data_IF_410099715006
#
_entry.id   IF_410099715006
#
_cell.length_a   1.000
_cell.length_b   1.000
_cell.length_c   1.000
_cell.angle_alpha   90.00
_cell.angle_beta   90.00
_cell.angle_gamma   90.00
#
_symmetry.space_group_name_H-M   'P 1'
#
loop_
_entity.id
_entity.type
_entity.pdbx_description
1 polymer ?
#
# COMPACT_ATOMS: atom_id res chain seq x y z
N UNK A 1 26.42 14.46 16.84
CA UNK A 1 24.87 14.34 17.41
C UNK A 1 25.50 13.23 18.33
N UNK A 2 24.64 14.11 19.98
CA UNK A 2 25.42 13.03 20.88
C UNK A 2 23.83 12.24 21.21
N UNK A 3 23.89 10.92 20.89
CA UNK A 3 22.78 9.66 21.15
C UNK A 3 22.85 10.18 22.54
N UNK A 4 21.94 10.63 22.98
CA UNK A 4 21.12 10.21 24.48
C UNK A 4 20.34 9.00 23.96
N UNK A 5 20.80 7.70 25.03
CA UNK A 5 20.19 6.51 25.35
C UNK A 5 18.41 6.54 25.15
N UNK A 6 17.55 7.48 25.14
CA UNK A 6 15.92 7.33 24.68
C UNK A 6 16.20 7.80 23.59
N UNK A 7 15.23 6.98 23.02
CA UNK A 7 14.73 6.87 21.79
C UNK A 7 13.15 8.27 21.83
N UNK A 8 13.47 9.23 21.77
CA UNK A 8 11.73 10.21 21.92
C UNK A 8 10.88 9.67 21.39
N UNK A 9 9.83 10.08 21.95
CA UNK A 9 8.45 9.59 21.69
C UNK A 9 8.08 10.85 20.54
N UNK A 10 6.91 10.36 19.86
CA UNK A 10 5.97 11.47 19.19
C UNK A 10 6.45 12.79 19.61
N UNK A 11 5.65 12.83 20.66
CA UNK A 11 5.74 14.24 21.36
C UNK A 11 6.71 14.75 21.37
N UNK A 12 7.83 14.25 22.06
CA UNK A 12 9.14 14.80 22.24
C UNK A 12 10.33 15.08 20.99
N UNK A 13 9.86 14.12 19.83
CA UNK A 13 10.36 14.58 18.67
C UNK A 13 9.54 15.75 18.07
N UNK A 14 8.34 15.84 18.14
CA UNK A 14 7.92 17.39 17.35
C UNK A 14 8.19 18.19 18.49
N UNK A 15 8.39 18.50 19.67
CA UNK A 15 8.94 19.65 20.62
C UNK A 15 10.46 19.96 20.21
N UNK A 16 11.38 18.86 19.99
CA UNK A 16 12.43 18.74 19.39
C UNK A 16 12.82 19.74 18.45
N UNK A 17 11.87 19.41 17.17
CA UNK A 17 12.18 20.15 15.73
C UNK A 17 11.36 21.37 15.83
N UNK A 18 10.04 21.57 16.62
CA UNK A 18 9.66 23.05 17.18
C UNK A 18 10.94 24.12 17.64
N UNK A 19 11.93 23.39 18.80
CA UNK A 19 13.28 24.19 19.36
C UNK A 19 14.03 24.28 18.45
N UNK A 20 14.49 23.37 17.60
CA UNK A 20 15.18 23.91 16.67
C UNK A 20 14.80 24.55 15.44
N UNK A 21 14.02 24.65 14.46
CA UNK A 21 13.91 24.61 13.33
C UNK A 21 12.16 25.70 13.32
N UNK A 22 11.22 25.59 14.41
CA UNK A 22 10.30 26.33 14.59
C UNK A 22 9.45 26.43 13.37
N UNK A 23 9.18 27.64 12.78
CA UNK A 23 8.88 27.39 11.69
C UNK A 23 9.51 27.65 10.32
N UNK A 24 10.55 27.91 10.76
CA UNK A 24 11.64 28.03 9.44
C UNK A 24 13.02 26.66 9.24
N UNK A 25 12.12 25.50 9.07
CA UNK A 25 12.98 24.55 8.51
C UNK A 25 13.71 25.13 7.01
N UNK A 26 14.74 24.14 6.63
CA UNK A 26 14.98 23.92 5.76
C UNK A 26 13.98 22.72 4.58
N UNK A 27 12.88 22.69 3.92
CA UNK A 27 12.18 21.81 3.34
C UNK A 27 12.77 21.12 2.02
N UNK A 28 13.67 21.61 1.52
CA UNK A 28 14.51 20.86 0.88
C UNK A 28 14.82 19.53 1.35
N UNK A 29 15.88 19.87 2.32
CA UNK A 29 16.48 18.41 3.34
C UNK A 29 15.66 18.24 4.13
N UNK A 30 14.40 18.81 4.76
CA UNK A 30 13.44 18.07 5.41
C UNK A 30 12.02 18.11 4.96
N UNK A 31 11.81 17.49 3.91
CA UNK A 31 10.56 17.72 3.16
C UNK A 31 9.58 16.90 4.06
N UNK A 32 9.35 16.40 4.65
CA UNK A 32 8.21 15.67 5.59
C UNK A 32 8.79 16.29 7.26
N UNK A 33 9.24 17.57 7.31
CA UNK A 33 8.91 18.32 8.86
C UNK A 33 7.53 18.68 9.10
N UNK A 34 7.43 18.29 10.31
CA UNK A 34 6.21 17.71 11.11
C UNK A 34 4.99 16.64 10.62
N UNK A 35 5.22 16.02 9.46
CA UNK A 35 4.10 15.35 8.97
C UNK A 35 4.19 14.26 9.95
N UNK A 36 3.05 14.00 10.06
CA UNK A 36 2.52 12.91 10.91
C UNK A 36 2.22 11.47 10.23
N UNK A 37 3.14 10.22 10.50
CA UNK A 37 3.02 8.67 10.07
C UNK A 37 2.49 8.53 10.95
N UNK A 38 1.61 7.13 10.54
CA UNK A 38 1.65 5.76 11.13
C UNK A 38 2.27 4.56 10.21
N UNK A 39 2.68 3.48 10.91
CA UNK A 39 3.43 2.31 10.12
C UNK A 39 2.34 1.01 10.50
N UNK A 40 2.04 0.52 9.81
CA UNK A 40 1.64 -1.12 9.96
C UNK A 40 2.73 -1.91 10.88
N UNK A 41 2.12 -2.75 12.04
CA UNK A 41 2.58 -3.14 12.83
C UNK A 41 3.78 -3.34 12.78
N UNK A 42 3.84 -4.43 11.56
CA UNK A 42 5.10 -5.26 11.19
C UNK A 42 6.26 -4.00 11.44
N UNK A 43 6.50 -3.27 10.74
CA UNK A 43 7.74 -2.69 10.26
C UNK A 43 8.30 -2.53 11.43
N UNK A 44 9.73 -2.70 11.43
CA UNK A 44 10.64 -1.99 12.84
C UNK A 44 10.86 -0.57 13.39
N UNK A 45 10.03 -0.50 14.16
CA UNK A 45 10.53 0.97 14.88
C UNK A 45 11.30 0.80 16.17
N UNK A 46 12.19 1.48 16.38
CA UNK A 46 13.76 0.84 17.44
C UNK A 46 12.91 2.01 18.70
N UNK A 47 11.70 2.66 18.63
CA UNK A 47 11.20 3.11 20.26
C UNK A 47 9.86 2.63 20.07
N UNK A 48 9.65 1.91 19.33
CA UNK A 48 8.12 1.22 19.52
C UNK A 48 7.81 -0.41 19.03
N UNK A 49 6.87 -1.11 20.12
CA UNK A 49 6.90 -2.50 19.37
C UNK A 49 6.53 -2.58 18.45
N UNK A 50 7.18 -3.79 17.57
CA UNK A 50 6.59 -4.34 16.32
C UNK A 50 6.13 -5.89 16.16
N UNK A 51 5.22 -6.05 16.22
CA UNK A 51 4.32 -7.62 16.90
C UNK A 51 4.40 -8.14 15.85
N UNK A 52 3.76 -7.59 14.73
CA UNK A 52 2.76 -8.12 13.63
C UNK A 52 1.12 -8.32 14.00
N UNK A 53 1.17 -7.67 14.76
CA UNK A 53 -0.53 -7.57 15.74
C UNK A 53 -0.62 -8.98 16.44
N UNK A 54 0.88 -9.81 17.12
CA UNK A 54 0.20 -10.63 17.55
C UNK A 54 0.76 -11.27 18.65
N UNK A 55 0.26 -11.55 19.93
CA UNK A 55 0.63 -11.71 21.46
C UNK A 55 1.43 -12.98 20.85
N UNK A 56 3.10 -12.81 20.98
CA UNK A 56 3.71 -13.73 21.18
C UNK A 56 5.14 -13.64 21.82
N UNK A 57 5.54 -14.44 22.70
CA UNK A 57 6.29 -14.29 23.53
C UNK A 57 8.34 -13.77 23.25
N UNK A 58 7.74 -12.73 23.03
CA UNK A 58 9.06 -12.49 22.43
C UNK A 58 9.81 -11.62 23.75
N UNK A 59 11.53 -12.20 23.95
CA UNK A 59 12.14 -11.82 24.55
C UNK A 59 12.33 -10.31 25.10
N UNK A 60 12.03 -9.32 23.32
CA UNK A 60 12.13 -8.04 23.34
C UNK A 60 11.72 -7.42 22.01
N UNK A 61 10.07 -6.72 22.55
CA UNK A 61 8.88 -7.24 21.02
C UNK A 61 9.75 -5.39 20.79
N UNK A 62 10.57 -4.51 21.39
CA UNK A 62 11.09 -3.45 19.97
C UNK A 62 11.89 -3.48 19.47
N UNK A 63 12.23 -3.72 18.25
CA UNK A 63 13.49 -3.84 17.52
C UNK A 63 14.58 -2.89 17.86
N UNK A 64 16.25 -3.34 17.58
CA UNK A 64 16.93 -2.76 17.95
C UNK A 64 17.44 -1.17 16.84
N UNK A 65 16.86 -1.26 15.64
CA UNK A 65 17.17 -0.30 15.14
C UNK A 65 15.39 -0.25 13.89
N UNK A 66 15.42 1.19 13.40
CA UNK A 66 14.27 1.15 12.64
C UNK A 66 14.64 0.63 10.90
N UNK A 67 13.08 0.40 10.73
CA UNK A 67 13.01 0.04 9.54
C UNK A 67 13.70 0.98 8.26
N UNK A 68 13.87 1.01 7.36
CA UNK A 68 15.06 1.57 6.59
C UNK A 68 14.00 2.85 5.82
N UNK A 69 13.02 2.58 5.63
CA UNK A 69 11.87 3.54 5.49
C UNK A 69 11.49 4.51 6.58
N UNK A 70 11.48 3.26 8.08
CA UNK A 70 11.30 4.28 9.05
C UNK A 70 12.18 5.83 9.15
N UNK A 71 13.17 4.87 9.39
CA UNK A 71 14.80 6.02 9.44
C UNK A 71 14.62 7.22 7.95
N UNK A 72 14.77 6.83 7.14
CA UNK A 72 14.67 7.69 5.83
C UNK A 72 13.31 8.85 5.84
N UNK A 73 12.46 8.88 6.35
CA UNK A 73 11.33 9.81 7.33
C UNK A 73 12.22 10.20 8.06
N UNK A 74 12.55 9.87 9.10
CA UNK A 74 12.54 10.52 10.48
C UNK A 74 14.03 11.70 10.37
N UNK A 75 15.13 10.77 9.37
CA UNK A 75 16.08 11.84 8.45
C UNK A 75 15.61 12.81 7.95
N UNK A 76 14.28 13.15 7.38
CA UNK A 76 13.78 13.86 6.73
C UNK A 76 12.85 14.84 7.37
N UNK A 77 12.83 15.13 8.95
CA UNK A 77 11.47 15.63 9.42
C UNK A 77 10.24 14.98 9.82
N UNK A 78 9.88 13.88 9.47
CA UNK A 78 8.70 12.93 10.10
C UNK A 78 8.60 12.78 11.43
N UNK A 79 7.15 12.62 11.79
CA UNK A 79 6.99 12.67 13.39
C UNK A 79 6.35 11.25 12.72
N UNK A 80 7.18 9.87 13.58
CA UNK A 80 6.07 8.66 13.99
C UNK A 80 5.64 8.71 15.03
N UNK A 81 4.24 8.44 14.50
CA UNK A 81 3.19 8.81 15.87
C UNK A 81 2.90 7.81 16.46
N UNK A 82 2.77 6.50 15.72
CA UNK A 82 1.87 5.46 15.96
C UNK A 82 2.23 4.08 14.99
N UNK A 83 2.30 2.60 15.81
CA UNK A 83 2.10 1.58 14.98
C UNK A 83 0.37 1.20 14.64
N UNK A 84 -0.14 0.64 13.30
CA UNK A 84 -1.19 1.22 12.92
C UNK A 84 -1.41 -0.60 13.04
N UNK A 85 -2.82 -0.37 13.78
CA UNK A 85 -2.98 -1.89 13.80
C UNK A 85 -3.14 -2.77 12.32
N UNK A 86 -2.90 -4.36 12.18
CA UNK A 86 -2.88 -5.31 11.14
C UNK A 86 -4.08 -6.24 11.81
N UNK A 87 -4.34 -7.05 9.96
CA UNK A 87 -4.78 -8.19 10.59
C UNK A 87 -3.16 -8.87 10.84
N UNK A 88 -3.36 -9.93 12.10
CA UNK A 88 -2.01 -10.63 12.95
C UNK A 88 -1.31 -11.21 11.82
N UNK A 89 -0.03 -11.32 11.69
CA UNK A 89 0.87 -11.84 10.78
C UNK A 89 0.38 -11.56 9.53
N UNK A 90 -0.10 -10.49 8.86
CA UNK A 90 -0.34 -10.24 7.75
C UNK A 90 -1.64 -10.96 7.28
N UNK A 91 -2.09 -11.37 7.73
CA UNK A 91 -3.05 -12.55 7.41
C UNK A 91 -3.01 -13.52 7.19
N UNK A 92 -1.44 -13.94 7.25
CA UNK A 92 -0.46 -15.30 7.17
C UNK A 92 -0.27 -15.96 8.45
N UNK A 93 -0.96 -15.48 9.47
CA UNK A 93 -0.45 -16.78 10.60
C UNK A 93 -0.70 -18.61 10.08
N UNK A 94 0.71 -18.88 10.88
CA UNK A 94 0.73 -20.55 10.59
C UNK A 94 0.09 -20.99 11.10
N UNK A 95 0.22 -22.12 10.71
CA UNK A 95 -0.13 -23.26 12.39
C UNK A 95 0.70 -22.94 13.40
N UNK A 96 0.37 -22.02 14.66
CA UNK A 96 1.80 -22.51 15.44
C UNK A 96 2.33 -23.55 15.98
N UNK A 97 0.95 -24.55 15.54
CA UNK A 97 1.78 -25.67 16.21
C UNK A 97 0.55 -25.82 17.64
N UNK A 98 0.74 -26.45 18.57
CA UNK A 98 0.28 -27.08 20.29
C UNK A 98 -1.54 -27.23 20.28
N UNK A 99 -1.66 -27.88 21.39
CA UNK A 99 -2.63 -28.28 21.43
C UNK A 99 -4.13 -27.76 20.82
N UNK A 100 -4.09 -26.74 20.78
CA UNK A 100 -5.59 -25.82 20.31
C UNK A 100 -5.52 -25.89 18.95
N UNK A 101 -6.91 -26.34 18.56
CA UNK A 101 -7.01 -26.06 16.62
C UNK A 101 -8.03 -25.13 16.60
N UNK A 102 -7.90 -24.39 15.65
CA UNK A 102 -8.88 -23.78 15.51
C UNK A 102 -10.55 -24.51 14.44
N UNK A 103 -11.62 -24.35 15.31
CA UNK A 103 -12.87 -24.57 14.63
C UNK A 103 -13.18 -24.72 13.46
N UNK A 104 -12.62 -23.26 13.13
CA UNK A 104 -12.89 -22.52 11.44
C UNK A 104 -12.09 -21.97 11.26
N UNK A 105 -11.05 -21.52 10.09
CA UNK A 105 -10.14 -20.83 9.08
C UNK A 105 -11.04 -20.13 8.80
N UNK A 106 -10.99 -18.57 9.13
CA UNK A 106 -12.08 -17.73 8.51
C UNK A 106 -10.48 -17.30 7.70
N UNK A 107 -10.71 -16.97 6.36
CA UNK A 107 -9.82 -16.34 5.46
C UNK A 107 -10.01 -14.60 6.13
N UNK A 108 -9.03 -13.99 5.94
CA UNK A 108 -8.71 -12.76 6.95
C UNK A 108 -9.66 -11.79 5.13
N UNK A 109 -9.37 -12.31 3.56
CA UNK A 109 -9.75 -12.01 2.70
C UNK A 109 -11.62 -11.59 3.09
N UNK A 110 -12.08 -12.28 4.00
CA UNK A 110 -13.38 -12.19 4.20
C UNK A 110 -13.92 -10.59 5.05
N UNK A 111 -12.99 -10.18 5.42
CA UNK A 111 -13.24 -8.99 6.69
C UNK A 111 -12.90 -9.66 8.20
N UNK A 112 -12.19 -10.43 8.24
CA UNK A 112 -12.81 -11.05 9.83
C UNK A 112 -11.24 -10.52 10.51
N UNK A 113 -10.92 -8.86 10.25
CA UNK A 113 -9.78 -8.78 10.66
C UNK A 113 -9.53 -8.66 12.41
N UNK A 114 -8.18 -8.90 12.67
CA UNK A 114 -8.00 -9.37 14.70
C UNK A 114 -6.37 -9.12 14.54
N UNK A 115 -5.74 -8.40 15.69
CA UNK A 115 -4.95 -8.62 15.98
C UNK A 115 -5.14 -8.85 17.45
N UNK A 116 -4.26 -9.76 18.15
CA UNK A 116 -4.39 -9.74 19.13
C UNK A 116 -4.12 -8.42 20.36
N UNK A 117 -3.33 -7.57 20.14
CA UNK A 117 -2.92 -6.37 20.56
C UNK A 117 -4.26 -5.44 20.62
N UNK A 118 -3.78 -5.42 19.03
CA UNK A 118 -4.99 -3.93 18.84
C UNK A 118 -6.53 -4.55 18.26
N UNK A 119 -7.30 -5.60 18.66
CA UNK A 119 -8.16 -5.95 18.14
C UNK A 119 -9.15 -5.78 16.93
N UNK A 120 -10.09 -5.48 16.73
CA UNK A 120 -10.80 -5.78 15.54
C UNK A 120 -11.10 -3.82 14.79
N UNK A 121 -10.31 -3.46 14.01
CA UNK A 121 -10.28 -1.87 13.48
C UNK A 121 -11.96 -1.85 12.75
N UNK A 122 -13.00 -1.07 12.93
CA UNK A 122 -14.21 -0.81 12.96
C UNK A 122 -13.89 0.16 11.06
N UNK A 123 -14.98 0.12 10.20
CA UNK A 123 -14.66 1.13 8.90
C UNK A 123 -15.12 2.30 9.73
N UNK A 124 -14.81 3.74 9.38
CA UNK A 124 -14.93 5.00 9.76
C UNK A 124 -16.16 5.28 8.96
N UNK A 125 -16.97 4.48 7.98
CA UNK A 125 -17.80 5.08 7.54
C UNK A 125 -19.07 4.52 8.06
N UNK A 126 -18.86 3.22 8.57
CA UNK A 126 -19.65 2.41 8.78
C UNK A 126 -19.48 1.31 10.10
N UNK A 127 -19.50 1.68 11.59
CA UNK A 127 -18.83 1.03 12.42
C UNK A 127 -19.06 -0.06 12.76
N UNK A 128 -20.43 -0.62 12.24
CA UNK A 128 -20.50 -1.94 12.37
C UNK A 128 -20.26 -2.97 11.70
N UNK A 129 -18.93 -2.60 10.42
CA UNK A 129 -18.61 -3.30 9.07
C UNK A 129 -17.29 -3.49 9.90
N UNK A 130 -16.41 -4.60 9.48
CA UNK A 130 -14.49 -4.41 9.45
C UNK A 130 -14.40 -3.30 8.20
N UNK A 131 -12.80 -2.68 9.20
CA UNK A 131 -12.64 -1.61 8.69
C UNK A 131 -11.94 -1.77 7.34
N UNK A 132 -11.94 -3.18 6.41
CA UNK A 132 -11.06 -3.44 4.94
C UNK A 132 -11.23 -5.07 5.10
N UNK A 133 -10.40 -5.28 4.28
CA UNK A 133 -10.54 -6.99 4.11
C UNK A 133 -8.77 -7.06 4.12
N UNK A 134 -7.90 -5.72 4.38
CA UNK A 134 -6.69 -6.16 5.16
C UNK A 134 -5.57 -7.09 4.77
N UNK A 135 -4.31 -7.09 4.97
CA UNK A 135 -4.07 -6.32 6.33
C UNK A 135 -3.86 -5.28 6.75
N UNK A 136 -3.36 -4.53 5.81
CA UNK A 136 -2.95 -2.96 6.91
C UNK A 136 -4.15 -1.96 7.06
N UNK A 137 -4.96 -2.24 7.61
CA UNK A 137 -7.01 -1.49 8.24
C UNK A 137 -5.79 -0.68 8.51
N UNK A 138 -5.86 -0.70 9.78
CA UNK A 138 -4.90 0.94 10.81
C UNK A 138 -4.40 2.04 9.59
N UNK A 139 -3.36 1.49 9.03
CA UNK A 139 -3.18 2.52 8.17
C UNK A 139 -3.68 3.17 7.20
N UNK A 140 -4.76 2.66 6.81
CA UNK A 140 -5.66 3.20 5.56
C UNK A 140 -7.09 3.89 6.78
N UNK A 141 -7.28 3.32 7.93
CA UNK A 141 -7.89 3.96 9.12
C UNK A 141 -7.64 5.49 9.22
N UNK A 142 -6.83 5.44 9.56
CA UNK A 142 -5.57 6.62 10.32
C UNK A 142 -5.50 7.48 9.74
N UNK A 143 -5.41 6.91 8.28
CA UNK A 143 -5.54 8.21 6.91
C UNK A 143 -6.59 9.02 6.90
N UNK A 144 -7.51 7.78 7.16
CA UNK A 144 -9.32 8.17 6.81
C UNK A 144 -9.61 9.13 7.36
N UNK A 145 -9.91 8.67 8.65
CA UNK A 145 -9.91 9.31 10.12
C UNK A 145 -9.33 10.66 10.39
N UNK A 146 -7.94 10.77 9.84
CA UNK A 146 -7.30 12.19 9.97
C UNK A 146 -6.65 11.95 11.02
N UNK A 147 -5.87 10.76 11.99
CA UNK A 147 -5.37 10.36 12.75
C UNK A 147 -3.82 10.67 12.81
N UNK A 148 -3.59 10.11 11.04
CA UNK A 148 -2.17 11.04 11.04
C UNK A 148 -2.27 11.45 9.33
N UNK A 149 -1.90 12.09 9.24
CA UNK A 149 -1.49 12.66 7.48
C UNK A 149 -1.19 11.62 6.94
N UNK A 150 -0.44 10.85 6.61
CA UNK A 150 0.19 9.30 5.54
C UNK A 150 0.75 8.12 6.64
N UNK A 151 0.00 6.97 5.92
CA UNK A 151 0.64 6.02 6.50
C UNK A 151 1.95 4.82 5.61
N UNK A 152 2.34 4.43 6.34
CA UNK A 152 3.14 3.22 5.38
C UNK A 152 2.31 2.18 5.83
N UNK A 153 1.72 0.99 4.66
CA UNK A 153 1.62 -0.15 4.90
C UNK A 153 2.14 -1.38 4.19
N UNK A 154 1.38 -2.64 4.27
CA UNK A 154 2.39 -3.62 3.70
C UNK A 154 1.42 -4.45 3.02
N UNK A 155 1.87 -4.75 1.37
CA UNK A 155 0.87 -5.81 0.82
C UNK A 155 1.62 -6.98 0.02
N UNK A 156 1.19 -8.49 0.53
CA UNK A 156 1.73 -9.91 -0.33
C UNK A 156 0.37 -9.90 -1.29
N UNK A 157 -1.00 -9.46 -1.16
CA UNK A 157 -1.60 -9.56 -2.16
C UNK A 157 -2.65 -8.56 -2.22
N UNK A 158 -3.60 -8.20 -1.33
CA UNK A 158 -4.19 -7.13 -1.41
C UNK A 158 -4.09 -6.14 -0.24
N UNK A 159 -2.95 -6.31 0.86
CA UNK A 159 -3.35 -5.96 1.73
C UNK A 159 -2.53 -4.30 1.96
N UNK A 160 -2.81 -3.53 0.79
CA UNK A 160 -2.54 -2.09 1.12
C UNK A 160 -3.92 -1.25 0.18
N UNK A 161 -4.05 -2.24 -0.74
CA UNK A 161 -5.27 -1.94 -2.10
C UNK A 161 -6.71 -1.90 -1.43
N UNK A 162 -6.80 -3.07 -0.40
CA UNK A 162 -8.16 -3.55 -0.48
C UNK A 162 -8.34 -2.23 1.20
N UNK A 163 -7.51 -2.70 1.74
CA UNK A 163 -7.77 -1.53 3.03
C UNK A 163 -8.00 0.44 2.66
N UNK A 164 -7.12 0.49 1.33
CA UNK A 164 -7.33 2.01 0.85
C UNK A 164 -8.68 1.89 -0.29
N UNK A 165 -9.25 0.98 -0.66
CA UNK A 165 -10.61 1.12 -1.00
C UNK A 165 -11.78 0.69 0.05
N UNK A 166 -11.58 0.81 0.99
CA UNK A 166 -12.47 0.58 2.08
C UNK A 166 -12.42 1.33 2.77
N UNK A 167 -11.50 2.27 2.61
CA UNK A 167 -11.52 3.64 3.51
C UNK A 167 -11.09 5.05 3.01
N UNK A 168 -11.61 4.55 1.94
CA UNK A 168 -11.84 5.98 0.57
C UNK A 168 -10.57 6.80 1.09
N UNK A 169 -9.45 6.20 0.15
CA UNK A 169 -7.82 6.67 0.60
C UNK A 169 -6.80 6.49 -0.41
N UNK A 170 -5.93 7.58 -1.21
CA UNK A 170 -5.20 7.13 -2.13
C UNK A 170 -4.33 6.38 -1.72
N UNK A 171 -3.70 5.66 -2.69
CA UNK A 171 -2.78 4.24 -3.00
C UNK A 171 -1.80 4.39 -3.48
N UNK A 172 -0.43 4.69 -3.51
CA UNK A 172 0.95 3.82 -4.50
C UNK A 172 1.57 3.34 -3.85
N UNK A 173 0.95 1.77 -4.73
CA UNK A 173 1.88 0.31 -4.42
C UNK A 173 3.02 0.57 -5.09
N UNK A 174 4.26 0.80 -5.36
CA UNK A 174 5.40 0.52 -5.81
C UNK A 174 5.41 -1.11 -6.53
N UNK A 175 6.91 -0.89 -7.17
CA UNK A 175 7.40 -2.17 -7.39
C UNK A 175 8.13 -2.69 -6.24
N UNK A 176 8.02 -3.80 -5.97
CA UNK A 176 8.86 -4.60 -4.80
C UNK A 176 10.44 -4.16 -4.40
N UNK A 177 10.97 -4.09 -5.77
CA UNK A 177 12.12 -3.75 -6.20
C UNK A 177 12.33 -2.35 -6.42
N UNK A 178 11.33 -1.18 -6.10
CA UNK A 178 11.34 0.28 -5.31
C UNK A 178 11.73 -0.23 -4.07
N UNK A 179 10.34 -0.02 -3.33
CA UNK A 179 10.54 0.19 -1.69
C UNK A 179 10.25 -1.05 -1.30
N UNK A 180 11.50 -1.42 -0.60
CA UNK A 180 11.30 -2.93 0.38
C UNK A 180 10.70 -2.89 0.85
N UNK A 181 10.10 -4.14 1.91
CA UNK A 181 9.66 -4.15 3.37
C UNK A 181 10.66 -5.45 3.87
N UNK A 182 11.20 -5.97 3.65
CA UNK A 182 12.14 -7.49 4.08
C UNK A 182 13.13 -7.36 5.10
N UNK A 183 13.43 -5.97 4.58
CA UNK A 183 14.69 -5.28 4.97
C UNK A 183 14.55 -4.85 6.81
N UNK A 184 13.67 -5.25 7.73
CA UNK A 184 13.57 -5.04 9.16
C UNK A 184 12.09 -4.73 9.27
N UNK A 185 11.28 -6.46 8.90
CA UNK A 185 9.80 -6.42 9.22
C UNK A 185 9.20 -7.41 9.25
N UNK A 186 8.26 -8.19 9.78
CA UNK A 186 7.53 -8.72 10.22
C UNK A 186 6.88 -9.25 9.00
N UNK A 187 7.39 -10.44 8.20
CA UNK A 187 6.53 -10.98 6.39
C UNK A 187 5.61 -11.87 6.41
N UNK A 188 5.01 -11.90 5.36
CA UNK A 188 4.17 -13.09 5.30
C UNK A 188 4.71 -14.03 4.20
N UNK A 189 5.08 -13.05 2.76
CA UNK A 189 5.62 -13.88 2.18
C UNK A 189 6.79 -13.04 1.32
N UNK A 190 7.92 -13.26 1.41
CA UNK A 190 9.38 -12.61 0.63
C UNK A 190 8.88 -12.70 -0.66
N UNK A 191 8.67 -13.07 -1.50
CA UNK A 191 8.35 -12.89 -2.85
C UNK A 191 7.42 -12.19 -3.32
N UNK A 192 6.14 -11.66 -2.60
CA UNK A 192 5.24 -10.91 -2.64
C UNK A 192 5.28 -9.95 -1.98
N UNK A 193 5.54 -9.88 -0.87
CA UNK A 193 5.56 -8.59 0.09
C UNK A 193 5.91 -6.98 -0.25
N UNK A 194 5.43 -6.09 -0.68
CA UNK A 194 5.87 -4.76 -1.22
C UNK A 194 5.48 -3.85 0.17
N UNK A 195 5.90 -2.75 0.37
CA UNK A 195 5.35 -1.50 0.85
C UNK A 195 4.11 -0.75 0.08
N UNK A 196 2.81 -0.78 0.38
CA UNK A 196 2.28 1.02 0.31
C UNK A 196 2.81 1.85 1.26
N UNK A 197 1.82 3.33 0.41
CA UNK A 197 1.74 3.96 0.77
C UNK A 197 0.75 4.94 0.44
N UNK A 198 -0.45 4.95 1.79
CA UNK A 198 -1.84 5.33 2.10
C UNK A 198 -1.42 7.04 2.15
N UNK A 199 -1.88 8.04 1.95
CA UNK A 199 -2.18 9.02 1.94
C UNK A 199 -3.47 9.62 1.60
N UNK A 200 -4.03 10.64 1.56
CA UNK A 200 -5.60 11.37 1.44
C UNK A 200 -5.79 11.58 -0.11
N UNK A 201 -4.53 11.97 -0.36
CA UNK A 201 -4.41 12.19 -2.12
C UNK A 201 -3.17 11.04 -2.98
N UNK A 202 -3.34 11.54 -4.00
CA UNK A 202 -1.93 10.97 -4.79
C UNK A 202 -0.55 12.11 -4.39
N UNK A 203 -0.95 13.25 -4.78
CA UNK A 203 -0.07 13.99 -4.53
C UNK A 203 0.87 14.14 -3.10
N UNK A 204 0.06 13.50 -2.20
CA UNK A 204 0.47 13.11 -0.79
C UNK A 204 1.73 12.06 -1.12
N UNK A 205 1.27 10.79 -1.20
CA UNK A 205 1.50 9.40 -1.74
C UNK A 205 2.87 10.16 -3.08
N UNK A 206 2.90 10.55 -3.46
CA UNK A 206 4.13 11.17 -4.44
C UNK A 206 4.83 11.98 -4.13
N UNK A 207 4.52 12.92 -2.79
CA UNK A 207 5.80 13.64 -1.95
C UNK A 207 6.40 12.62 -1.33
N UNK A 208 5.26 11.82 -0.73
CA UNK A 208 6.39 10.14 0.64
C UNK A 208 7.22 9.57 -0.39
N UNK A 209 6.55 9.13 -1.60
CA UNK A 209 7.56 8.26 -2.19
C UNK A 209 8.81 9.43 -2.88
N UNK A 210 8.94 10.54 -3.07
CA UNK A 210 9.90 11.51 -3.25
C UNK A 210 10.78 11.55 -2.22
N UNK A 211 10.51 11.92 -0.86
CA UNK A 211 10.76 12.19 0.27
C UNK A 211 11.65 10.57 0.62
N UNK A 212 10.80 9.23 0.23
CA UNK A 212 11.69 7.90 0.75
C UNK A 212 13.10 7.84 -0.09
N UNK A 213 13.29 8.13 -1.29
CA UNK A 213 14.07 8.06 -1.65
C UNK A 213 15.55 8.70 -1.15
N UNK A 214 16.59 7.77 -0.93
CA UNK A 214 17.79 8.74 -0.44
C UNK A 214 18.87 9.18 -1.75
N UNK A 215 19.41 10.04 -1.41
CA UNK A 215 19.79 11.16 -2.70
C UNK A 215 21.59 10.20 -3.27
N UNK A 216 21.84 9.21 -2.61
CA UNK A 216 23.16 8.50 -3.26
C UNK A 216 22.36 7.24 -3.39
N UNK A 217 21.84 6.79 -2.66
CA UNK A 217 21.55 4.93 -3.20
C UNK A 217 20.34 4.74 -3.27
N UNK A 218 19.25 5.96 -3.79
CA UNK A 218 17.78 6.16 -3.94
C UNK A 218 16.88 5.06 -3.38
N UNK A 219 16.60 3.77 -3.43
CA UNK A 219 15.85 3.50 -2.30
C UNK A 219 16.18 1.66 -1.74
N UNK A 220 17.51 1.43 -2.15
CA UNK A 220 17.95 0.59 -2.11
C UNK A 220 18.24 0.42 -0.70
N UNK A 221 17.96 -1.04 0.21
CA UNK A 221 18.22 -1.71 1.23
C UNK A 221 19.16 -2.40 1.23
N UNK A 222 20.35 -2.89 2.01
CA UNK A 222 21.18 -3.44 2.09
C UNK A 222 20.20 -4.79 2.40
N UNK A 223 19.32 -4.53 3.15
CA UNK A 223 18.58 -5.94 4.65
C UNK A 223 17.55 -6.46 3.34
N UNK A 224 17.27 -5.80 1.99
CA UNK A 224 16.30 -6.30 1.28
C UNK A 224 16.99 -6.89 -0.54
N UNK A 225 17.36 -7.85 -0.78
CA UNK A 225 17.76 -8.24 -1.75
C UNK A 225 17.24 -7.88 -2.68
N UNK A 226 15.47 -7.64 -2.72
CA UNK A 226 14.73 -7.21 -4.05
C UNK A 226 15.02 -5.86 -4.28
N UNK A 227 15.22 -5.02 -3.53
CA UNK A 227 15.90 -3.48 -3.97
C UNK A 227 17.50 -3.23 -4.55
N UNK A 228 18.10 -4.17 -4.44
CA UNK A 228 19.49 -4.48 -5.47
C UNK A 228 19.03 -4.45 -7.00
N UNK A 229 18.89 -3.32 -7.50
CA UNK A 229 18.47 -2.93 -8.87
C UNK A 229 19.72 -2.26 -9.34
N UNK A 230 19.76 -2.87 -11.15
CA UNK A 230 20.86 -1.75 -11.58
C UNK A 230 20.99 -0.07 -11.45
N UNK A 231 21.72 0.37 -11.48
CA UNK A 231 21.72 1.59 -11.29
C UNK A 231 21.46 2.63 -12.35
N UNK A 232 21.18 2.29 -13.48
CA UNK A 232 20.34 2.93 -14.73
C UNK A 232 19.35 2.19 -14.53
N UNK A 233 18.42 1.98 -13.53
CA UNK A 233 16.85 1.80 -12.93
C UNK A 233 16.89 2.46 -12.08
N UNK A 234 17.79 3.56 -11.58
CA UNK A 234 17.35 4.55 -10.54
C UNK A 234 16.45 5.63 -11.13
N UNK A 235 15.29 5.89 -10.45
CA UNK A 235 14.73 6.68 -11.12
C UNK A 235 15.04 8.32 -10.73
N UNK A 236 15.06 9.09 -11.50
CA UNK A 236 16.00 10.25 -12.14
C UNK A 236 15.28 11.20 -11.21
N UNK A 237 14.31 11.61 -11.94
CA UNK A 237 12.61 12.47 -11.76
C UNK A 237 12.25 12.33 -10.22
N UNK A 238 11.56 13.45 -9.89
CA UNK A 238 10.62 13.00 -8.66
C UNK A 238 9.34 12.88 -9.16
N UNK A 239 8.82 11.99 -8.31
CA UNK A 239 6.84 11.51 -8.83
C UNK A 239 6.32 13.16 -8.62
N UNK A 240 6.30 14.12 -7.84
CA UNK A 240 5.64 15.28 -7.94
C UNK A 240 5.57 16.00 -9.35
N UNK A 241 6.96 15.63 -10.12
CA UNK A 241 7.29 16.15 -11.34
C UNK A 241 6.29 15.86 -12.14
N UNK A 242 5.62 14.70 -11.82
CA UNK A 242 4.67 14.12 -12.86
C UNK A 242 3.00 14.55 -12.90
N UNK A 243 2.76 15.44 -11.75
CA UNK A 243 1.66 15.92 -10.91
C UNK A 243 1.14 17.25 -11.78
N UNK A 244 0.11 17.14 -12.05
CA UNK A 244 -0.47 18.38 -13.03
C UNK A 244 -0.84 19.51 -12.26
N UNK A 245 -0.15 20.63 -11.96
CA UNK A 245 -0.89 21.73 -11.38
C UNK A 245 -2.37 22.30 -12.23
N UNK A 246 -3.15 22.62 -11.12
CA UNK A 246 -4.59 22.72 -11.56
C UNK A 246 -4.74 23.50 -13.20
N UNK A 247 -3.40 24.50 -13.81
CA UNK A 247 -3.23 25.59 -14.81
C UNK A 247 -2.70 24.41 -16.17
N UNK A 248 -2.47 23.80 -16.06
CA UNK A 248 -1.97 22.14 -16.81
C UNK A 248 -3.31 21.81 -17.71
N UNK A 249 -2.76 22.01 -19.22
CA UNK A 249 -3.91 21.35 -19.83
C UNK A 249 -3.31 20.03 -19.92
N UNK A 250 -3.92 19.09 -19.50
CA UNK A 250 -3.30 17.13 -18.96
C UNK A 250 -3.94 17.10 -20.32
N UNK A 251 -3.31 15.96 -20.76
CA UNK A 251 -3.93 14.97 -22.35
C UNK A 251 -3.24 13.75 -21.88
N UNK A 252 -3.48 12.73 -21.90
CA UNK A 252 -3.31 11.21 -22.74
C UNK A 252 -3.46 10.65 -23.57
N UNK A 253 -3.90 11.59 -24.61
CA UNK A 253 -4.15 11.18 -26.04
C UNK A 253 -3.19 10.62 -26.74
N UNK A 254 -1.87 10.08 -26.75
CA UNK A 254 -0.94 9.09 -26.87
C UNK A 254 -1.25 7.68 -25.57
N UNK A 255 -1.84 8.25 -24.96
CA UNK A 255 -1.95 6.82 -23.94
C UNK A 255 -3.06 5.65 -24.08
N UNK A 256 -2.41 4.59 -23.79
CA UNK A 256 -3.93 3.43 -24.27
C UNK A 256 -3.93 2.47 -22.71
N UNK A 257 -5.62 2.90 -22.45
CA UNK A 257 -5.66 2.59 -20.90
C UNK A 257 -6.87 0.78 -21.41
N UNK A 258 -6.73 0.36 -20.47
CA UNK A 258 -7.07 -0.94 -20.29
C UNK A 258 -8.10 -1.07 -19.56
N UNK A 259 -9.59 -1.17 -19.58
CA UNK A 259 -10.84 -1.32 -18.55
C UNK A 259 -10.34 -2.94 -18.64
N UNK A 260 -10.53 -3.27 -17.48
CA UNK A 260 -10.71 -4.88 -17.16
C UNK A 260 -12.36 -4.93 -16.70
N UNK A 261 -12.71 -5.62 -18.37
CA UNK A 261 -14.41 -6.36 -17.91
C UNK A 261 -14.72 -7.09 -16.92
N UNK A 262 -13.53 -8.03 -16.39
CA UNK A 262 -13.95 -9.12 -15.80
C UNK A 262 -14.31 -8.36 -14.21
N UNK A 263 -13.42 -6.96 -13.91
CA UNK A 263 -13.85 -6.51 -12.63
C UNK A 263 -15.02 -5.35 -12.75
N UNK A 264 -15.76 -5.41 -13.50
CA UNK A 264 -17.24 -4.93 -14.06
C UNK A 264 -18.58 -5.91 -13.52
N UNK A 265 -18.09 -7.14 -14.08
CA UNK A 265 -18.84 -8.29 -13.74
C UNK A 265 -19.58 -8.22 -12.49
N UNK A 266 -20.92 -7.96 -12.10
CA UNK A 266 -21.81 -7.70 -10.83
C UNK A 266 -23.07 -8.84 -10.83
N UNK A 267 -23.41 -9.72 -9.72
CA UNK A 267 -24.27 -10.37 -9.78
C UNK A 267 -25.45 -9.59 -10.55
N UNK A 268 -26.66 -10.09 -11.29
CA UNK A 268 -28.00 -9.66 -11.78
C UNK A 268 -28.59 -9.18 -10.88
N UNK A 269 -29.25 -8.25 -11.11
CA UNK A 269 -30.33 -7.57 -10.22
C UNK A 269 -29.45 -6.77 -9.06
N UNK A 270 -27.83 -6.52 -9.10
CA UNK A 270 -27.12 -5.77 -7.32
C UNK A 270 -27.30 -4.75 -7.63
N UNK A 271 -28.31 -4.02 -6.49
CA UNK A 271 -28.59 -2.70 -6.49
C UNK A 271 -27.38 -2.14 -5.51
N UNK A 272 -26.55 -2.77 -5.39
CA UNK A 272 -25.23 -2.37 -4.68
C UNK A 272 -24.25 -1.98 -5.41
N UNK A 273 -23.69 -3.01 -6.32
CA UNK A 273 -22.62 -2.65 -7.56
C UNK A 273 -22.99 -2.29 -8.49
N UNK A 274 -24.26 -2.21 -9.12
CA UNK A 274 -24.43 -1.59 -10.66
C UNK A 274 -24.29 -0.09 -10.57
N UNK A 275 -24.80 0.61 -9.56
CA UNK A 275 -24.80 1.93 -9.27
C UNK A 275 -22.90 2.41 -9.28
N UNK A 276 -22.49 1.47 -8.65
CA UNK A 276 -21.25 1.89 -8.44
C UNK A 276 -20.33 1.70 -9.71
N UNK A 277 -20.70 0.43 -10.16
CA UNK A 277 -19.88 0.56 -11.79
C UNK A 277 -20.12 1.27 -12.80
N UNK A 278 -21.57 1.17 -12.90
CA UNK A 278 -22.25 2.66 -14.24
C UNK A 278 -21.33 3.45 -13.52
N UNK A 279 -21.33 4.31 -12.71
CA UNK A 279 -21.06 5.61 -12.06
C UNK A 279 -19.58 5.53 -12.51
N UNK A 280 -18.57 4.49 -12.28
CA UNK A 280 -16.88 4.53 -12.39
C UNK A 280 -16.73 4.39 -13.90
N UNK A 281 -17.54 3.76 -14.41
CA UNK A 281 -17.37 3.81 -16.12
C UNK A 281 -17.84 5.23 -16.88
N UNK A 282 -19.11 5.42 -16.59
CA UNK A 282 -19.32 6.80 -17.04
C UNK A 282 -18.41 8.00 -16.48
N UNK A 283 -17.15 8.11 -15.26
CA UNK A 283 -16.79 8.81 -15.32
C UNK A 283 -14.96 8.39 -15.78
N UNK A 284 -14.64 7.06 -16.01
CA UNK A 284 -13.88 6.79 -16.63
C UNK A 284 -13.89 7.30 -18.63
N UNK A 285 -15.31 6.94 -19.03
CA UNK A 285 -15.14 7.35 -20.52
C UNK A 285 -15.50 8.94 -20.26
N UNK A 286 -15.63 9.78 -19.38
CA UNK A 286 -15.53 11.31 -19.80
C UNK A 286 -14.77 11.76 -19.60
N UNK A 287 -13.95 11.71 -18.32
CA UNK A 287 -12.50 12.14 -17.63
C UNK A 287 -11.05 11.60 -18.37
N UNK A 288 -11.64 10.20 -18.37
CA UNK A 288 -9.92 9.87 -19.22
C UNK A 288 -9.84 9.34 -20.85
N UNK A 289 -10.91 9.53 -21.26
CA UNK A 289 -11.80 9.25 -22.57
C UNK A 289 -11.67 10.47 -23.65
N UNK A 290 -12.68 11.42 -23.14
CA UNK A 290 -13.15 12.49 -23.63
C UNK A 290 -12.53 13.40 -23.26
N UNK A 291 -12.22 13.84 -22.00
CA UNK A 291 -11.68 15.29 -21.60
C UNK A 291 -9.62 14.89 -21.54
N UNK A 292 -9.42 13.94 -20.90
CA UNK A 292 -8.06 13.73 -21.35
C UNK A 292 -7.59 12.99 -22.87
N UNK A 293 -8.57 12.37 -23.75
CA UNK A 293 -8.43 12.08 -24.99
C UNK A 293 -7.69 10.73 -25.01
N UNK A 294 -7.48 9.72 -23.74
CA UNK A 294 -7.17 8.42 -23.58
C UNK A 294 -7.73 7.70 -24.40
N UNK A 295 -7.00 6.69 -25.22
CA UNK A 295 -7.60 5.27 -26.43
C UNK A 295 -8.17 4.34 -25.67
N UNK A 296 -8.80 4.47 -24.79
CA UNK A 296 -9.90 3.45 -23.88
C UNK A 296 -9.47 1.83 -24.66
N UNK A 297 -9.73 0.74 -24.08
CA UNK A 297 -9.67 -0.48 -24.45
C UNK A 297 -10.25 -1.30 -23.50
N UNK A 298 -11.03 -2.48 -23.64
CA UNK A 298 -11.70 -3.43 -23.08
C UNK A 298 -11.17 -4.67 -23.01
N UNK A 299 -11.11 -5.40 -21.88
CA UNK A 299 -10.80 -6.65 -22.31
C UNK A 299 -12.00 -7.43 -22.03
N UNK A 300 -12.28 -8.48 -22.34
CA UNK A 300 -13.33 -9.61 -22.78
C UNK A 300 -13.45 -10.34 -21.50
N UNK A 301 -14.99 -10.77 -20.89
CA UNK A 301 -15.45 -11.56 -20.13
C UNK A 301 -16.90 -11.78 -20.92
N UNK A 302 -17.27 -13.36 -20.69
CA UNK A 302 -18.68 -13.60 -20.98
C UNK A 302 -19.80 -13.14 -20.30
N UNK A 303 -19.77 -12.30 -19.20
CA UNK A 303 -20.90 -12.48 -18.39
C UNK A 303 -20.86 -10.50 -18.44
N UNK A 304 -19.77 -9.90 -19.13
CA UNK A 304 -19.60 -8.73 -20.14
C UNK A 304 -20.60 -8.26 -20.75
N UNK A 305 -21.20 -6.82 -20.69
CA UNK A 305 -21.01 -6.89 -22.48
C UNK A 305 -20.23 -5.61 -22.91
N UNK A 306 -19.61 -5.85 -23.78
CA UNK A 306 -18.53 -5.08 -24.76
C UNK A 306 -19.54 -3.86 -24.94
N UNK A 307 -18.58 -2.67 -24.46
CA UNK A 307 -19.02 -1.44 -25.42
C UNK A 307 -18.61 -1.45 -26.25
N UNK A 308 -19.27 -0.56 -27.34
CA UNK A 308 -18.96 -0.26 -28.56
C UNK A 308 -17.82 0.80 -29.00
N UNK A 309 -18.33 1.64 -27.86
CA UNK A 309 -17.29 3.27 -28.28
C UNK A 309 -15.38 2.72 -27.29
N UNK A 310 -15.38 1.63 -26.75
CA UNK A 310 -14.29 1.32 -26.71
C UNK A 310 -13.46 0.44 -27.87
N UNK A 311 -12.01 0.41 -27.86
CA UNK A 311 -11.54 -0.94 -28.39
C UNK A 311 -11.67 -1.78 -27.45
N UNK A 312 -11.26 -3.44 -28.40
CA UNK A 312 -11.07 -4.70 -27.50
C UNK A 312 -9.24 -4.66 -27.55
N UNK A 313 -8.75 -5.31 -26.36
CA UNK A 313 -7.79 -5.89 -26.19
C UNK A 313 -7.53 -7.24 -27.46
N UNK A 314 -6.50 -6.86 -27.47
CA UNK A 314 -6.02 -8.41 -28.56
C UNK A 314 -5.94 -9.31 -27.78
N UNK A 315 -4.93 -9.47 -26.51
CA UNK A 315 -4.58 -10.44 -25.23
C UNK A 315 -4.91 -9.77 -24.26
N UNK A 316 -6.51 -10.19 -23.45
CA UNK A 316 -6.54 -10.22 -22.46
C UNK A 316 -6.22 -11.01 -21.33
N UNK A 317 -6.43 -10.65 -20.21
CA UNK A 317 -5.78 -11.93 -19.00
C UNK A 317 -6.25 -13.41 -19.42
N UNK A 318 -7.57 -13.73 -19.40
CA UNK A 318 -7.78 -14.89 -19.95
C UNK A 318 -6.92 -15.74 -20.88
N UNK A 319 -6.40 -14.89 -22.06
CA UNK A 319 -5.93 -15.10 -23.37
C UNK A 319 -4.54 -15.52 -23.07
N UNK A 320 -4.28 -14.39 -21.95
CA UNK A 320 -2.80 -14.19 -21.85
C UNK A 320 -2.34 -15.73 -20.87
N UNK A 321 -3.10 -15.66 -19.80
CA UNK A 321 -3.37 -16.90 -18.68
C UNK A 321 -3.10 -18.26 -19.19
N UNK A 322 -4.22 -18.55 -20.31
CA UNK A 322 -4.32 -19.37 -20.97
C UNK A 322 -2.67 -20.07 -21.82
N UNK A 323 -1.90 -19.12 -22.30
CA UNK A 323 -0.59 -18.90 -23.16
C UNK A 323 0.22 -19.01 -21.99
N UNK A 324 -0.07 -18.64 -20.76
CA UNK A 324 1.15 -18.96 -19.76
C UNK A 324 1.19 -20.28 -19.00
N UNK A 325 0.06 -20.94 -18.89
CA UNK A 325 -0.44 -22.40 -18.45
C UNK A 325 0.48 -23.19 -18.49
N UNK A 326 0.69 -23.60 -19.79
CA UNK A 326 2.22 -24.36 -20.26
C UNK A 326 3.21 -24.64 -19.59
N UNK A 327 3.18 -22.64 -19.33
CA UNK A 327 5.07 -22.44 -19.43
C UNK A 327 5.25 -22.58 -17.28
N UNK A 328 3.84 -22.45 -16.31
CA UNK A 328 3.71 -22.23 -15.05
C UNK A 328 3.08 -23.47 -14.59
N UNK A 329 2.51 -23.99 -15.15
CA UNK A 329 2.05 -25.41 -14.91
C UNK A 329 2.92 -26.61 -16.15
N UNK A 330 4.22 -27.21 -15.95
CA UNK A 330 4.70 -27.94 -16.81
C UNK A 330 3.74 -29.15 -15.86
N UNK A 331 2.95 -29.89 -16.34
CA UNK A 331 2.13 -30.93 -16.31
C UNK A 331 2.64 -31.77 -17.67
N UNK A 332 3.74 -32.40 -17.49
CA UNK A 332 3.78 -33.37 -18.10
C UNK A 332 2.42 -34.23 -17.96
N UNK A 333 1.57 -34.21 -19.48
CA UNK A 333 0.24 -35.05 -19.82
C UNK A 333 1.17 -36.26 -20.81
N UNK A 334 1.55 -36.84 -20.49
CA UNK A 334 1.77 -38.15 -21.02
C UNK A 334 0.88 -39.18 -21.22
N UNK A 335 0.15 -38.62 -21.97
CA UNK A 335 -0.79 -39.39 -22.80
C UNK A 335 -0.32 -40.71 -23.17
N UNK A 336 -1.07 -41.80 -21.83
CA UNK A 336 -0.96 -43.57 -22.33
C UNK A 336 -2.25 -43.62 -22.63
#
# INVERSE_FOLDING_TARGET
MKYSGSNPDALERAAELDDEYGCNPDLDAMPMYGVTFSFKDPFDTSDMRSTGGADAAYEIDFPAQDHLLVKQLRDKGAIIFAKAVNTEYNGRAGDPGGRNTPDAILPSTLGYQRSTWGGNPSNPYDTTRAASLGSSSGSAVSVSTNLVMASLGEETRASCRGPSNHNAVSLILPHKAMIGFDGGAIGADIYCDRTGVHGKSLDDCAKILDALKDPKEGYYDERDPYTTVPRSSIIKTKFVDNLADKNTRLSLANIRLGLISESLVYPKDSLTEKPIVDAALAEIKNILGHKLNAKLLQSSDPLWSTDKDMGVMKVDFRRALTRLLPVLCQISFSIR
#
